data_IF_165617049371
#
_entry.id   IF_165617049371
#
_cell.length_a   1.000
_cell.length_b   1.000
_cell.length_c   1.000
_cell.angle_alpha   90.00
_cell.angle_beta   90.00
_cell.angle_gamma   90.00
#
_symmetry.space_group_name_H-M   'P 1'
#
loop_
_entity.id
_entity.type
_entity.pdbx_description
1 polymer ?
#
# COMPACT_ATOMS: atom_id res chain seq x y z
N UNK A 1 -50.24 -23.88 -20.53
CA UNK A 1 -48.75 -23.70 -19.76
C UNK A 1 -47.91 -22.58 -20.75
N UNK A 2 -47.97 -21.80 -20.04
CA UNK A 2 -46.37 -20.91 -20.70
C UNK A 2 -45.78 -20.25 -20.05
N UNK A 3 -44.94 -20.66 -19.68
CA UNK A 3 -43.84 -20.35 -18.69
C UNK A 3 -43.01 -19.14 -19.37
N UNK A 4 -43.34 -17.63 -19.07
CA UNK A 4 -42.45 -16.78 -19.30
C UNK A 4 -41.50 -16.40 -18.72
N UNK A 5 -40.22 -16.69 -18.76
CA UNK A 5 -39.13 -16.76 -18.09
C UNK A 5 -38.93 -15.11 -18.41
N UNK A 6 -38.69 -14.14 -17.32
CA UNK A 6 -37.85 -13.27 -17.15
C UNK A 6 -36.82 -13.48 -17.10
N UNK A 7 -36.09 -12.76 -18.33
CA UNK A 7 -34.62 -13.18 -17.62
C UNK A 7 -34.25 -11.40 -17.64
N UNK A 8 -34.41 -11.36 -16.51
CA UNK A 8 -33.60 -9.95 -15.80
C UNK A 8 -32.06 -9.63 -15.58
N UNK A 9 -32.05 -9.34 -16.83
CA UNK A 9 -30.79 -8.50 -16.88
C UNK A 9 -30.11 -7.77 -15.89
N UNK A 10 -29.77 -7.95 -14.72
CA UNK A 10 -29.22 -6.72 -14.04
C UNK A 10 -28.12 -5.96 -14.35
N UNK A 11 -28.21 -5.91 -15.23
CA UNK A 11 -27.02 -4.69 -15.52
C UNK A 11 -26.61 -4.35 -14.66
N UNK A 12 -26.10 -4.20 -13.95
CA UNK A 12 -25.33 -3.72 -12.40
C UNK A 12 -24.85 -2.17 -13.15
N UNK A 13 -25.40 -1.34 -12.24
CA UNK A 13 -24.61 -0.07 -13.31
C UNK A 13 -23.44 -0.45 -12.13
N UNK A 14 -22.26 -0.44 -12.95
CA UNK A 14 -21.10 -0.33 -12.36
C UNK A 14 -20.93 0.95 -12.71
N UNK A 15 -20.85 1.88 -11.32
CA UNK A 15 -20.48 3.68 -11.69
C UNK A 15 -19.16 3.59 -11.62
N UNK A 16 -18.65 3.81 -12.86
CA UNK A 16 -17.27 3.79 -13.16
C UNK A 16 -16.98 5.53 -12.41
N UNK A 17 -16.08 5.63 -11.33
CA UNK A 17 -15.48 6.90 -11.39
C UNK A 17 -14.54 7.50 -11.90
N UNK A 18 -15.07 8.72 -12.31
CA UNK A 18 -14.10 10.07 -13.56
C UNK A 18 -13.30 10.16 -12.85
N UNK A 19 -12.10 9.21 -13.29
CA UNK A 19 -10.53 9.74 -13.35
C UNK A 19 -10.32 11.12 -14.41
N UNK A 20 -11.11 11.53 -14.90
CA UNK A 20 -10.84 12.74 -15.44
C UNK A 20 -10.56 13.96 -15.19
N UNK A 21 -10.78 13.82 -13.96
CA UNK A 21 -10.41 15.27 -12.92
C UNK A 21 -9.49 15.21 -12.09
N UNK A 22 -8.15 14.30 -12.75
CA UNK A 22 -7.12 13.97 -11.84
C UNK A 22 -5.72 14.74 -12.87
N UNK A 23 -4.93 15.21 -12.86
CA UNK A 23 -3.71 15.65 -13.65
C UNK A 23 -3.36 14.62 -14.28
N UNK A 24 -2.96 15.22 -15.89
CA UNK A 24 -2.00 14.47 -16.75
C UNK A 24 -1.15 14.01 -16.03
N UNK A 25 -0.62 12.53 -16.68
CA UNK A 25 0.99 12.22 -15.97
C UNK A 25 1.72 13.37 -17.15
N UNK A 26 2.62 13.69 -16.36
CA UNK A 26 4.16 14.60 -17.08
C UNK A 26 4.88 13.13 -17.96
N UNK A 27 5.52 14.00 -18.76
CA UNK A 27 6.63 13.52 -19.44
C UNK A 27 7.55 12.71 -18.47
N UNK A 28 7.71 11.26 -18.93
CA UNK A 28 8.61 10.23 -18.31
C UNK A 28 7.59 9.34 -16.90
N UNK A 29 6.36 9.84 -16.94
CA UNK A 29 5.68 9.82 -15.94
C UNK A 29 4.63 8.76 -16.32
N UNK A 30 3.72 7.87 -15.84
CA UNK A 30 2.50 7.05 -16.39
C UNK A 30 1.51 7.00 -14.78
N UNK A 31 0.08 7.01 -15.61
CA UNK A 31 -0.74 6.95 -14.50
C UNK A 31 -1.06 5.09 -14.26
N UNK A 32 -0.91 4.35 -12.79
CA UNK A 32 -1.95 3.65 -12.90
C UNK A 32 -3.11 3.94 -12.10
N UNK A 33 -4.34 3.14 -12.20
CA UNK A 33 -5.31 3.25 -11.42
C UNK A 33 -5.64 1.90 -11.07
N UNK A 34 -5.68 1.98 -9.76
CA UNK A 34 -5.91 0.53 -9.10
C UNK A 34 -7.83 0.59 -8.71
N UNK A 35 -8.38 -0.23 -9.32
CA UNK A 35 -9.94 -0.30 -8.80
C UNK A 35 -10.13 -1.28 -7.85
N UNK A 36 -10.60 -1.33 -6.85
CA UNK A 36 -10.49 -2.56 -5.90
C UNK A 36 -12.11 -3.18 -6.37
N UNK A 37 -12.30 -4.67 -5.95
CA UNK A 37 -13.64 -5.28 -5.97
C UNK A 37 -14.23 -4.87 -4.67
N UNK A 38 -15.60 -4.65 -4.84
CA UNK A 38 -16.26 -4.60 -3.78
C UNK A 38 -16.25 -5.66 -2.80
N UNK A 39 -16.23 -5.63 -1.31
CA UNK A 39 -16.03 -6.80 -0.66
C UNK A 39 -17.25 -6.38 0.52
N UNK A 40 -17.62 -7.67 1.35
CA UNK A 40 -18.49 -7.32 2.96
C UNK A 40 -17.37 -7.14 4.00
N UNK A 41 -17.68 -6.06 4.86
CA UNK A 41 -17.35 -5.49 5.72
C UNK A 41 -15.74 -5.18 5.66
N UNK A 42 -15.82 -4.30 4.54
CA UNK A 42 -14.51 -3.71 3.83
C UNK A 42 -13.31 -2.60 5.01
N UNK A 43 -13.78 -2.63 6.07
CA UNK A 43 -13.33 -2.13 7.05
C UNK A 43 -12.28 -3.22 7.63
N UNK A 44 -12.55 -4.45 7.50
CA UNK A 44 -11.69 -5.40 7.72
C UNK A 44 -10.68 -5.84 6.78
N UNK A 45 -10.44 -4.96 6.07
CA UNK A 45 -9.22 -5.10 5.26
C UNK A 45 -8.78 -3.89 4.68
N UNK A 46 -7.12 -4.43 5.13
CA UNK A 46 -6.62 -3.29 4.08
C UNK A 46 -5.69 -3.40 2.94
N UNK A 47 -5.03 -3.07 2.20
CA UNK A 47 -4.34 -2.42 1.08
C UNK A 47 -3.20 -1.74 1.32
N UNK A 48 -1.82 -2.80 0.28
CA UNK A 48 -0.94 -2.42 0.26
C UNK A 48 -0.11 -2.26 -0.89
N UNK A 49 0.64 -1.54 -1.42
CA UNK A 49 1.00 -1.18 -2.50
C UNK A 49 2.03 -1.14 -2.80
N UNK A 50 2.78 -2.17 -3.63
CA UNK A 50 4.22 -1.79 -3.71
C UNK A 50 4.75 -1.33 -4.96
N UNK A 51 5.67 -1.01 -5.16
CA UNK A 51 6.46 -0.15 -6.46
C UNK A 51 7.80 -1.16 -6.57
N UNK A 52 8.00 -1.27 -7.83
CA UNK A 52 9.01 -2.17 -7.91
C UNK A 52 9.50 -2.27 -9.64
N UNK A 53 10.54 -2.91 -10.07
CA UNK A 53 10.88 -2.73 -11.25
C UNK A 53 11.28 -4.17 -11.47
N UNK A 54 10.76 -5.09 -13.11
CA UNK A 54 11.61 -6.20 -13.30
C UNK A 54 12.69 -6.48 -13.65
N UNK A 55 13.85 -6.43 -13.20
CA UNK A 55 14.90 -6.92 -13.16
C UNK A 55 15.89 -8.03 -13.09
N UNK A 56 16.55 -8.34 -14.11
CA UNK A 56 17.62 -9.70 -14.35
C UNK A 56 18.44 -9.37 -12.86
N UNK A 57 18.27 -10.55 -12.38
CA UNK A 57 19.67 -10.49 -11.21
C UNK A 57 19.77 -11.77 -10.84
N UNK A 58 20.84 -11.78 -10.32
CA UNK A 58 21.75 -12.98 -9.43
C UNK A 58 21.24 -13.96 -8.25
N UNK A 59 21.76 -14.54 -7.50
CA UNK A 59 21.55 -15.43 -6.23
C UNK A 59 21.63 -14.41 -5.11
N UNK A 60 21.82 -13.23 -5.54
CA UNK A 60 22.27 -12.18 -4.22
C UNK A 60 20.83 -11.51 -4.22
N UNK A 61 20.46 -10.91 -2.86
CA UNK A 61 19.35 -9.78 -2.37
C UNK A 61 19.60 -8.78 -3.25
N UNK A 62 19.09 -8.18 -3.86
CA UNK A 62 18.69 -6.89 -4.57
C UNK A 62 17.43 -6.26 -3.61
N UNK A 63 17.51 -4.94 -3.73
CA UNK A 63 16.60 -4.04 -3.44
C UNK A 63 17.25 -2.95 -3.94
N UNK A 64 15.89 -1.97 -4.42
CA UNK A 64 16.17 -0.50 -5.03
C UNK A 64 16.69 0.44 -3.42
N UNK A 65 17.93 1.59 -3.93
CA UNK A 65 17.87 2.13 -3.07
C UNK A 65 16.91 3.48 -3.26
N UNK A 66 16.33 4.01 -2.14
CA UNK A 66 15.54 5.26 -2.30
C UNK A 66 13.97 5.13 -2.77
N UNK A 67 13.55 6.12 -3.69
CA UNK A 67 12.35 6.16 -3.57
C UNK A 67 11.83 7.30 -2.98
N UNK A 68 10.98 7.59 -3.17
CA UNK A 68 9.98 8.74 -2.64
C UNK A 68 8.29 8.74 -2.67
N UNK A 69 7.50 8.59 -2.29
CA UNK A 69 5.99 8.47 -2.04
C UNK A 69 5.68 9.25 -1.22
N UNK A 70 5.03 10.49 -2.31
CA UNK A 70 3.73 11.75 -1.91
C UNK A 70 2.65 11.22 -2.06
N UNK A 71 2.07 11.29 -0.92
CA UNK A 71 0.25 11.41 -1.08
C UNK A 71 0.02 13.01 -1.10
N UNK A 72 -0.92 13.60 -2.27
CA UNK A 72 -1.14 14.90 -2.80
C UNK A 72 -2.57 14.83 -2.05
N UNK A 73 -3.51 16.57 -1.83
CA UNK A 73 -4.17 16.47 -2.32
C UNK A 73 -5.26 17.00 -3.50
N UNK A 74 -6.27 16.20 -4.62
CA UNK A 74 -6.96 17.34 -5.60
C UNK A 74 -7.71 18.10 -4.93
N UNK A 75 -6.45 19.40 -5.11
CA UNK A 75 -8.10 20.62 -4.82
C UNK A 75 -9.04 20.94 -5.22
N UNK A 76 -10.11 21.43 -4.61
CA UNK A 76 -11.39 21.50 -4.94
C UNK A 76 -12.26 20.45 -5.07
N UNK A 77 -11.67 18.92 -4.96
CA UNK A 77 -12.31 17.49 -4.81
C UNK A 77 -12.50 16.84 -3.60
N UNK A 78 -11.17 16.77 -2.62
CA UNK A 78 -11.16 16.31 -1.55
C UNK A 78 -10.55 14.98 -1.83
N UNK A 79 -10.12 14.98 -2.71
CA UNK A 79 -9.47 13.42 -3.09
C UNK A 79 -8.21 13.55 -2.61
N UNK A 80 -8.05 12.67 -2.65
CA UNK A 80 -5.97 12.16 -2.98
C UNK A 80 -5.43 11.24 -3.73
N UNK A 81 -4.07 11.63 -4.54
CA UNK A 81 -3.33 10.49 -5.21
C UNK A 81 -2.44 10.61 -4.75
N UNK A 82 -1.24 9.90 -5.29
CA UNK A 82 -0.44 9.63 -4.87
C UNK A 82 0.75 9.15 -5.85
N UNK A 83 2.20 10.02 -5.22
CA UNK A 83 3.31 10.59 -6.46
C UNK A 83 4.24 9.33 -6.10
N UNK A 84 4.77 8.55 -7.05
CA UNK A 84 5.61 7.98 -6.74
C UNK A 84 7.11 8.31 -7.21
N UNK A 85 8.61 8.59 -6.72
CA UNK A 85 9.26 8.95 -8.15
C UNK A 85 10.31 8.12 -7.45
N UNK A 86 11.74 7.67 -8.04
CA UNK A 86 12.79 7.26 -7.66
C UNK A 86 13.71 6.82 -8.68
N UNK A 87 15.18 6.92 -8.14
CA UNK A 87 16.33 6.55 -9.26
C UNK A 87 16.59 5.06 -9.63
N UNK A 88 17.07 4.73 -10.87
CA UNK A 88 17.75 3.07 -10.50
C UNK A 88 18.79 2.85 -9.85
N UNK A 89 18.85 3.05 -8.60
CA UNK A 89 19.96 2.59 -7.97
C UNK A 89 19.89 1.61 -6.98
N UNK A 90 20.56 0.46 -7.08
CA UNK A 90 20.52 -0.55 -6.48
C UNK A 90 21.44 -1.26 -5.58
N UNK A 91 21.32 -1.59 -4.73
CA UNK A 91 22.05 -2.21 -3.86
C UNK A 91 21.66 -3.89 -3.57
N UNK A 92 22.89 -4.37 -2.94
CA UNK A 92 22.65 -6.38 -2.87
C UNK A 92 23.60 -7.14 -1.74
N UNK A 93 23.46 -7.94 -2.02
CA UNK A 93 24.83 -8.84 -1.23
C UNK A 93 25.96 -9.17 -1.94
N UNK A 94 26.95 -9.50 -1.43
CA UNK A 94 27.56 -9.83 -2.16
C UNK A 94 28.60 -11.35 -1.87
N UNK A 95 27.24 -12.09 -1.59
CA UNK A 95 27.17 -13.95 -1.82
C UNK A 95 28.23 -14.38 -3.54
N UNK A 96 28.84 -15.22 -3.48
CA UNK A 96 29.16 -15.81 -4.74
C UNK A 96 28.40 -16.53 -5.43
N UNK A 97 27.40 -16.31 -6.19
CA UNK A 97 26.53 -17.00 -6.86
C UNK A 97 27.01 -18.51 -7.97
N UNK A 98 28.60 -18.06 -8.47
CA UNK A 98 28.57 -19.15 -9.23
C UNK A 98 28.32 -19.04 -10.68
N UNK A 99 28.10 -19.96 -10.95
CA UNK A 99 27.93 -19.72 -12.80
C UNK A 99 25.65 -20.07 -12.62
N UNK A 100 25.31 -19.35 -11.34
CA UNK A 100 23.76 -19.26 -11.07
C UNK A 100 23.24 -18.35 -12.38
N UNK A 101 22.41 -18.95 -13.41
CA UNK A 101 21.56 -18.16 -14.24
C UNK A 101 21.05 -17.08 -13.79
N UNK A 102 20.68 -15.78 -13.99
CA UNK A 102 19.84 -14.88 -13.85
C UNK A 102 18.70 -15.06 -14.13
N UNK A 103 17.66 -14.48 -13.32
CA UNK A 103 16.12 -14.61 -13.12
C UNK A 103 15.95 -13.16 -13.46
N UNK A 104 14.60 -12.94 -13.94
CA UNK A 104 13.80 -11.91 -14.04
C UNK A 104 13.09 -12.01 -12.42
N UNK A 105 13.43 -11.02 -11.61
CA UNK A 105 12.66 -10.65 -10.76
C UNK A 105 12.06 -9.39 -10.26
N UNK A 106 10.87 -9.20 -9.68
CA UNK A 106 10.07 -7.83 -9.52
C UNK A 106 10.93 -7.42 -8.13
N UNK A 107 11.80 -6.48 -8.07
CA UNK A 107 12.51 -5.87 -6.87
C UNK A 107 11.92 -4.91 -6.76
N UNK A 108 11.30 -4.70 -5.16
CA UNK A 108 10.25 -3.58 -4.73
C UNK A 108 11.25 -2.65 -4.29
N UNK A 109 10.84 -1.11 -4.09
CA UNK A 109 11.53 -0.44 -3.40
C UNK A 109 10.92 -0.23 -2.31
N UNK A 110 11.03 0.54 -1.39
CA UNK A 110 11.00 0.52 0.33
C UNK A 110 9.80 1.14 0.55
N UNK A 111 9.25 2.70 0.25
CA UNK A 111 8.39 3.19 0.08
C UNK A 111 7.17 2.29 -0.48
N UNK A 112 6.09 1.90 0.15
CA UNK A 112 4.14 1.58 0.05
C UNK A 112 3.50 2.72 0.41
N UNK A 113 2.59 2.14 -0.42
CA UNK A 113 1.11 2.83 -0.08
C UNK A 113 0.73 1.64 1.35
N UNK A 114 0.25 1.96 2.08
CA UNK A 114 -0.99 1.32 3.09
C UNK A 114 -2.02 2.09 3.57
N UNK A 115 -3.19 1.76 2.76
CA UNK A 115 -4.37 2.86 3.60
C UNK A 115 -5.34 1.40 3.68
N UNK A 116 -6.44 1.67 3.95
CA UNK A 116 -7.96 0.80 4.26
C UNK A 116 -8.29 0.25 3.09
N UNK A 117 -9.19 -0.35 3.40
CA UNK A 117 -9.73 -0.99 1.49
C UNK A 117 -11.11 -0.31 1.48
N UNK A 118 -11.02 0.51 0.51
CA UNK A 118 -12.15 0.97 -0.05
C UNK A 118 -12.35 0.82 -1.83
N UNK A 119 -13.29 0.29 -1.97
CA UNK A 119 -13.83 -0.28 -3.46
C UNK A 119 -14.35 0.53 -4.39
N UNK A 120 -15.14 1.63 -2.85
CA UNK A 120 -15.75 2.88 -3.95
C UNK A 120 -15.52 3.82 -4.55
N UNK A 121 -14.16 3.99 -4.24
CA UNK A 121 -13.03 5.16 -5.05
C UNK A 121 -11.16 4.32 -5.29
N UNK A 122 -10.87 4.42 -6.91
CA UNK A 122 -9.82 3.90 -7.15
C UNK A 122 -8.51 4.81 -6.70
N UNK A 123 -7.64 3.60 -5.78
CA UNK A 123 -5.93 4.30 -5.64
C UNK A 123 -5.57 4.78 -7.40
N UNK A 124 -5.23 6.36 -7.24
CA UNK A 124 -4.83 6.96 -8.32
C UNK A 124 -3.25 7.45 -7.96
N UNK A 125 -2.67 6.66 -8.82
CA UNK A 125 -1.06 6.72 -8.78
C UNK A 125 -0.03 7.05 -9.80
N UNK A 126 1.19 8.08 -9.39
CA UNK A 126 1.53 8.55 -10.69
C UNK A 126 2.48 7.83 -10.21
N UNK A 127 3.69 7.18 -11.87
CA UNK A 127 4.58 6.03 -11.20
C UNK A 127 5.90 6.67 -12.65
N UNK A 128 6.77 6.56 -12.44
CA UNK A 128 7.78 6.48 -13.70
C UNK A 128 7.63 5.44 -14.43
N UNK A 129 7.81 5.68 -15.76
CA UNK A 129 7.27 4.72 -16.97
C UNK A 129 7.69 3.29 -16.59
N UNK A 130 8.71 2.65 -16.24
CA UNK A 130 9.64 1.63 -16.29
C UNK A 130 8.68 0.98 -14.98
N UNK A 131 8.36 1.70 -13.79
CA UNK A 131 7.99 1.38 -12.45
C UNK A 131 6.66 0.30 -12.68
N UNK A 132 6.47 -0.58 -12.24
CA UNK A 132 5.55 -1.40 -12.00
C UNK A 132 4.68 -1.38 -10.45
N UNK A 133 3.76 -1.74 -10.26
CA UNK A 133 2.73 -1.58 -9.08
C UNK A 133 2.39 -2.84 -9.11
N UNK A 134 2.61 -3.79 -7.77
CA UNK A 134 1.79 -4.71 -7.28
C UNK A 134 1.00 -4.86 -6.61
N UNK A 135 -0.29 -4.92 -5.54
CA UNK A 135 -0.60 -5.26 -4.48
C UNK A 135 -1.24 -6.00 -3.63
N UNK A 136 -1.38 -6.04 -2.39
CA UNK A 136 -1.56 -7.45 -1.69
C UNK A 136 -2.72 -6.59 -0.53
N UNK A 137 -3.84 -7.44 -0.68
CA UNK A 137 -4.77 -7.30 0.45
C UNK A 137 -4.66 -8.39 1.53
N UNK A 138 -4.93 -7.90 2.93
CA UNK A 138 -4.64 -7.84 4.41
C UNK A 138 -6.21 -7.79 4.64
N UNK A 139 -6.58 -8.68 5.90
CA UNK A 139 -7.83 -8.72 6.50
C UNK A 139 -7.07 -8.58 7.74
N UNK A 140 -7.90 -8.26 8.81
CA UNK A 140 -7.84 -7.91 9.80
C UNK A 140 -8.10 -9.30 10.98
N UNK A 141 -7.42 -9.02 11.78
CA UNK A 141 -8.09 -10.69 13.14
C UNK A 141 -8.52 -9.78 14.36
N UNK A 142 -8.16 -9.31 14.54
CA UNK A 142 -8.32 -8.62 15.75
C UNK A 142 -8.19 -6.75 15.97
N UNK A 143 -8.90 -6.22 16.89
CA UNK A 143 -8.71 -4.68 16.86
C UNK A 143 -8.66 -4.68 18.91
N UNK A 144 -7.38 -4.36 18.81
CA UNK A 144 -7.45 -3.92 20.70
C UNK A 144 -6.82 -2.64 20.63
N UNK A 145 -7.88 -1.82 21.32
CA UNK A 145 -7.26 -0.72 22.06
C UNK A 145 -6.16 -0.92 23.19
N UNK A 146 -4.89 -0.82 23.08
CA UNK A 146 -4.21 -0.39 24.71
C UNK A 146 -3.65 1.01 24.79
N UNK A 147 -4.28 0.95 25.89
CA UNK A 147 -4.59 2.20 26.44
C UNK A 147 -3.04 2.87 26.65
N UNK A 148 -2.17 3.46 26.25
CA UNK A 148 -0.97 3.80 26.82
C UNK A 148 -0.71 4.56 28.24
N UNK A 149 -0.77 3.55 29.25
CA UNK A 149 -1.02 4.33 30.72
C UNK A 149 0.50 4.12 30.93
N UNK A 150 0.71 5.38 31.31
CA UNK A 150 2.27 6.17 31.74
C UNK A 150 3.00 4.90 32.22
N UNK A 151 3.47 4.32 32.36
CA UNK A 151 4.45 3.37 33.05
C UNK A 151 5.67 3.95 34.27
N UNK A 152 5.88 5.14 33.64
CA UNK A 152 6.49 6.32 34.61
C UNK A 152 5.41 6.34 35.69
N UNK A 153 4.31 6.76 35.77
CA UNK A 153 3.60 6.98 36.75
C UNK A 153 3.30 5.90 37.97
N UNK A 154 3.46 4.58 37.45
CA UNK A 154 3.39 3.46 38.18
C UNK A 154 4.66 3.69 39.05
N UNK A 155 6.06 4.14 38.35
CA UNK A 155 7.27 4.05 39.34
C UNK A 155 7.74 5.06 40.14
N UNK A 156 7.18 6.11 40.04
CA UNK A 156 7.10 7.45 40.89
C UNK A 156 6.27 6.86 42.25
N UNK A 157 5.22 6.48 42.25
CA UNK A 157 4.45 5.86 43.57
C UNK A 157 4.85 4.76 44.37
N UNK A 158 5.90 3.98 43.38
CA UNK A 158 6.37 2.88 44.29
C UNK A 158 7.89 3.24 44.86
N UNK A 159 8.34 4.51 44.56
CA UNK A 159 9.52 4.56 45.20
C UNK A 159 9.23 5.40 46.27
N UNK A 160 8.29 6.16 46.08
CA UNK A 160 7.87 7.27 47.29
C UNK A 160 7.22 6.70 48.22
N UNK A 161 6.66 5.28 48.55
CA UNK A 161 6.12 4.20 49.31
C UNK A 161 6.80 3.82 50.49
N UNK A 162 8.16 3.22 49.52
CA UNK A 162 9.08 2.36 50.00
C UNK A 162 10.11 3.56 51.10
N UNK A 163 10.70 4.89 50.95
CA UNK A 163 10.72 5.58 51.71
C UNK A 163 10.31 6.39 53.17
N UNK A 164 8.68 5.64 53.11
CA UNK A 164 7.98 5.80 54.40
C UNK A 164 7.90 4.87 55.49
N UNK A 165 8.86 3.78 55.24
CA UNK A 165 8.88 2.30 56.24
C UNK A 165 10.10 2.29 56.52
N UNK A 166 10.84 2.60 57.37
CA UNK A 166 11.61 2.42 58.28
C UNK A 166 11.53 3.14 59.79
N UNK A 167 11.61 1.92 61.07
CA UNK A 167 11.34 2.57 61.95
C UNK A 167 12.82 3.07 62.35
#
# INVERSE_FOLDING_TARGET
>A
MKFLTVLMLFFGLVFAFDTSVFPKPKDGESLQTLTLKPLKNEQNYKVEVEFGKIVEVDCNHHFFIGGKLEQKNLDGYGYVYYKFSAKADMAGTLMACGDTKKEAKFIKFEPKISTYYNSALPLIIYTPKDVKIRYKVYKLVDEKFVDVVDDEAKKLQTDSNSSLAKP
#
